data_IF_055415685523
#
_entry.id   IF_055415685523
#
_cell.length_a   1.000
_cell.length_b   1.000
_cell.length_c   1.000
_cell.angle_alpha   90.00
_cell.angle_beta   90.00
_cell.angle_gamma   90.00
#
_symmetry.space_group_name_H-M   'P 1'
#
loop_
_entity.id
_entity.type
_entity.pdbx_description
1 polymer ?
#
# COMPACT_ATOMS: atom_id res chain seq x y z
N UNK A 1 -3.42 13.32 10.12
CA UNK A 1 -2.91 12.97 11.28
C UNK A 1 -1.81 11.77 11.46
N UNK A 2 -1.48 11.36 12.60
CA UNK A 2 -0.58 10.39 12.25
C UNK A 2 -1.05 9.42 13.53
N UNK A 3 -0.99 8.27 13.21
CA UNK A 3 -1.47 6.79 14.40
C UNK A 3 -0.32 6.27 14.59
N UNK A 4 0.02 5.78 15.70
CA UNK A 4 0.79 4.06 15.75
C UNK A 4 2.21 4.86 16.62
N UNK A 5 3.55 4.78 15.27
CA UNK A 5 5.15 5.30 15.70
C UNK A 5 4.66 6.83 15.17
N UNK A 6 6.00 7.53 15.86
CA UNK A 6 5.74 9.03 15.43
C UNK A 6 4.31 10.03 15.30
N UNK A 7 3.63 9.00 16.70
CA UNK A 7 2.09 9.84 16.52
C UNK A 7 1.70 11.23 16.85
N UNK A 8 1.36 11.93 16.34
CA UNK A 8 0.94 13.55 16.61
C UNK A 8 -0.77 13.48 17.47
N UNK A 9 -1.50 12.71 17.37
CA UNK A 9 -2.60 12.31 17.91
C UNK A 9 -2.95 12.98 19.67
N UNK A 10 -2.08 12.79 20.21
CA UNK A 10 -1.40 13.26 21.62
C UNK A 10 -2.42 12.67 22.64
N UNK A 11 -2.90 11.11 21.52
CA UNK A 11 -3.50 10.65 22.32
C UNK A 11 -2.72 9.03 23.19
N UNK A 12 -2.43 8.58 24.29
CA UNK A 12 -1.34 7.22 25.00
C UNK A 12 -2.02 5.89 23.58
N UNK A 13 -3.26 5.77 23.37
CA UNK A 13 -3.73 4.65 23.35
C UNK A 13 -4.02 4.71 21.49
N UNK A 14 -3.61 5.82 21.08
CA UNK A 14 -3.51 5.89 19.31
C UNK A 14 -2.53 5.62 18.90
N UNK A 15 -0.86 5.61 19.97
CA UNK A 15 0.54 6.05 19.87
C UNK A 15 1.56 4.52 20.51
N UNK A 16 2.44 4.63 19.94
CA UNK A 16 3.45 3.17 20.43
C UNK A 16 5.02 3.82 19.92
N UNK A 17 5.72 3.28 20.97
CA UNK A 17 7.04 3.81 20.94
C UNK A 17 8.08 2.64 21.18
N UNK A 18 7.58 1.70 21.06
CA UNK A 18 8.14 0.69 21.53
C UNK A 18 7.22 -0.87 20.38
N UNK A 19 8.58 -1.63 19.80
CA UNK A 19 8.04 -3.30 19.52
C UNK A 19 6.89 -3.94 20.63
N UNK A 20 6.98 -4.04 21.79
CA UNK A 20 6.50 -4.74 22.61
C UNK A 20 4.93 -4.06 23.09
N UNK A 21 4.92 -2.75 22.70
CA UNK A 21 3.50 -2.12 22.93
C UNK A 21 2.79 -1.96 21.67
N UNK A 22 1.32 -2.69 22.47
CA UNK A 22 0.35 -2.92 21.64
C UNK A 22 -0.21 -2.12 21.10
N UNK A 23 -0.92 -1.82 19.82
CA UNK A 23 -2.13 -0.46 19.79
C UNK A 23 -3.50 -1.20 19.00
N UNK A 24 -4.64 -0.84 19.98
CA UNK A 24 -5.53 -1.56 19.66
C UNK A 24 -6.51 -0.04 19.04
N UNK A 25 -7.04 -0.17 18.55
CA UNK A 25 -7.77 1.02 17.63
C UNK A 25 -8.83 1.05 16.48
N UNK A 26 -10.04 2.18 16.80
CA UNK A 26 -10.89 2.56 15.35
C UNK A 26 -9.81 3.66 15.01
N UNK A 27 -9.40 3.80 13.83
CA UNK A 27 -8.99 4.93 13.70
C UNK A 27 -10.66 5.82 12.98
N UNK A 28 -10.68 7.02 13.78
CA UNK A 28 -12.15 8.07 13.74
C UNK A 28 -11.48 9.45 13.05
N UNK A 29 -11.59 10.07 11.71
CA UNK A 29 -11.09 11.04 11.15
C UNK A 29 -12.01 11.96 10.55
N UNK A 30 -12.03 13.25 10.60
CA UNK A 30 -12.56 14.32 9.81
C UNK A 30 -12.12 14.57 8.68
N UNK A 31 -11.00 13.96 7.91
CA UNK A 31 -10.39 14.18 7.23
C UNK A 31 -9.09 15.14 7.04
N UNK A 32 -8.21 15.05 6.14
CA UNK A 32 -6.82 15.34 6.03
C UNK A 32 -6.09 14.42 5.44
N UNK A 33 -5.01 14.93 5.38
CA UNK A 33 -3.61 13.39 5.01
C UNK A 33 -3.42 12.71 6.15
N UNK A 34 -3.99 11.32 6.39
CA UNK A 34 -3.63 10.47 7.33
C UNK A 34 -2.72 9.26 7.06
N UNK A 35 -1.52 9.26 8.06
CA UNK A 35 -0.79 7.96 7.92
C UNK A 35 -1.00 7.09 9.29
N UNK A 36 -0.89 5.80 9.28
CA UNK A 36 -0.77 4.61 9.76
C UNK A 36 0.14 4.76 9.90
N UNK A 37 1.77 4.63 10.87
CA UNK A 37 2.95 4.85 10.77
C UNK A 37 2.75 3.17 12.12
N UNK A 38 3.64 1.77 11.69
CA UNK A 38 3.73 0.66 12.08
C UNK A 38 4.99 0.38 11.76
N UNK A 39 6.07 1.49 11.35
CA UNK A 39 7.42 1.27 10.95
C UNK A 39 8.18 0.52 12.40
N UNK A 40 7.94 0.87 13.46
CA UNK A 40 8.50 0.06 14.26
C UNK A 40 8.58 -1.33 14.94
N UNK A 41 7.57 -1.68 14.71
CA UNK A 41 7.06 -3.45 14.47
C UNK A 41 7.77 -4.36 13.73
N UNK A 42 8.24 -5.57 13.99
CA UNK A 42 9.40 -6.30 13.63
C UNK A 42 8.67 -7.59 13.40
N UNK A 43 7.07 -8.01 13.59
CA UNK A 43 6.17 -8.93 13.05
C UNK A 43 5.69 -8.38 11.79
N UNK A 44 5.25 -9.64 11.19
CA UNK A 44 4.72 -9.28 9.51
C UNK A 44 3.16 -8.72 9.76
N UNK A 45 2.39 -7.85 9.10
CA UNK A 45 1.58 -7.30 9.15
C UNK A 45 0.37 -7.31 7.83
N UNK A 46 -0.35 -7.19 8.26
CA UNK A 46 -1.42 -6.67 7.32
C UNK A 46 -2.19 -5.47 7.44
N UNK A 47 -1.63 -4.66 6.46
CA UNK A 47 -2.48 -2.84 6.67
C UNK A 47 -3.15 -2.69 5.76
N UNK A 48 -4.52 -2.36 6.37
CA UNK A 48 -5.88 -2.45 5.11
C UNK A 48 -6.38 -0.88 5.05
N UNK A 49 -6.07 0.06 4.38
CA UNK A 49 -6.46 1.57 4.18
C UNK A 49 -7.90 1.91 3.88
N UNK A 50 -8.61 0.32 3.55
CA UNK A 50 -10.14 0.64 3.11
C UNK A 50 -10.83 1.23 4.32
N UNK A 51 -11.99 1.94 4.04
CA UNK A 51 -13.10 2.14 5.30
C UNK A 51 -13.78 0.59 5.65
N UNK A 52 -14.05 0.41 6.69
CA UNK A 52 -14.33 -0.65 7.32
C UNK A 52 -13.96 -1.85 7.72
N UNK A 53 -12.67 -1.50 7.05
CA UNK A 53 -11.85 -2.48 7.00
C UNK A 53 -10.79 -3.16 8.29
N UNK A 54 -10.33 -4.04 8.61
CA UNK A 54 -9.01 -4.60 9.75
C UNK A 54 -7.98 -4.60 9.35
N UNK A 55 -7.04 -4.63 10.57
CA UNK A 55 -5.20 -4.64 9.83
C UNK A 55 -5.10 -5.66 10.96
N UNK A 56 -3.91 -6.26 10.81
CA UNK A 56 -3.73 -6.81 11.51
C UNK A 56 -2.20 -6.54 11.94
N UNK A 57 -1.45 -5.94 13.32
CA UNK A 57 -0.34 -5.02 12.86
C UNK A 57 0.06 -5.37 14.44
N UNK A 58 1.20 -5.42 14.90
CA UNK A 58 2.24 -5.86 15.72
C UNK A 58 2.06 -7.02 16.08
N UNK A 59 2.10 -8.09 15.39
CA UNK A 59 1.11 -9.28 15.73
C UNK A 59 0.38 -9.88 16.78
N UNK A 60 -0.69 -8.89 16.50
CA UNK A 60 -2.06 -8.80 16.88
C UNK A 60 -2.44 -9.12 15.29
N UNK A 61 -4.09 -9.37 15.50
CA UNK A 61 -4.74 -9.92 14.61
C UNK A 61 -6.12 -8.84 14.60
N UNK A 62 -7.07 -8.58 13.71
CA UNK A 62 -7.58 -7.45 13.53
C UNK A 62 -7.81 -6.29 15.05
N UNK A 63 -6.23 -5.60 14.84
CA UNK A 63 -6.40 -4.94 16.64
C UNK A 63 -6.24 -3.13 15.38
N UNK A 64 -6.88 -2.92 14.49
CA UNK A 64 -6.62 -1.47 13.91
C UNK A 64 -7.59 -1.85 12.81
N UNK A 65 -8.65 -0.77 13.21
CA UNK A 65 -9.91 -0.62 12.19
C UNK A 65 -10.28 0.78 11.53
N UNK A 66 -10.79 1.17 10.42
CA UNK A 66 -11.09 2.03 9.88
C UNK A 66 -12.54 2.41 10.14
N UNK A 67 -13.32 3.36 10.62
CA UNK A 67 -14.88 3.42 10.67
C UNK A 67 -15.14 3.84 9.11
N UNK A 68 -16.93 4.03 9.15
CA UNK A 68 -16.81 4.04 7.61
C UNK A 68 -16.88 5.29 7.51
N UNK A 69 -16.67 5.71 5.98
CA UNK A 69 -16.78 7.87 5.84
C UNK A 69 -14.84 7.95 6.38
N UNK A 70 -14.40 7.63 6.39
CA UNK A 70 -13.23 7.97 7.13
C UNK A 70 -11.85 7.24 5.83
N UNK A 71 -11.38 8.00 5.40
CA UNK A 71 -9.97 7.91 4.62
C UNK A 71 -8.62 7.74 5.60
N UNK A 72 -8.15 7.28 5.18
CA UNK A 72 -6.78 7.30 5.24
C UNK A 72 -5.46 6.93 4.46
N UNK A 73 -4.71 7.92 3.67
CA UNK A 73 -3.96 8.39 2.92
C UNK A 73 -3.06 7.19 2.64
N UNK A 74 -2.19 6.96 3.75
CA UNK A 74 -1.02 6.64 4.07
C UNK A 74 -0.36 5.35 4.89
N UNK A 75 0.12 4.46 4.79
CA UNK A 75 0.79 3.83 5.37
C UNK A 75 2.14 3.17 5.59
N UNK A 76 2.71 3.36 6.37
CA UNK A 76 4.22 2.82 6.66
C UNK A 76 4.43 1.39 7.64
N UNK A 77 4.58 0.51 6.86
CA UNK A 77 5.32 -1.50 7.20
C UNK A 77 6.17 -1.01 8.54
N UNK A 78 6.86 -2.29 8.66
CA UNK A 78 7.90 -2.21 9.82
C UNK A 78 9.27 -2.87 9.18
N UNK A 79 9.66 -4.14 9.63
CA UNK A 79 11.06 -4.96 9.22
C UNK A 79 10.59 -6.41 9.40
N UNK A 80 9.06 -6.65 9.45
CA UNK A 80 8.67 -7.70 8.96
C UNK A 80 7.79 -8.17 7.31
N UNK A 81 7.65 -9.18 6.60
CA UNK A 81 7.05 -9.18 5.35
C UNK A 81 5.45 -8.75 5.55
N UNK A 82 5.57 -7.79 5.34
CA UNK A 82 4.18 -6.73 5.16
C UNK A 82 3.59 -6.98 4.47
N UNK A 83 2.10 -6.98 4.25
CA UNK A 83 0.90 -6.85 3.37
C UNK A 83 0.07 -5.76 3.47
N UNK A 84 0.47 -4.87 2.48
CA UNK A 84 -0.21 -3.18 2.81
C UNK A 84 -0.80 -3.12 1.40
N UNK A 85 -2.51 -2.51 1.43
CA UNK A 85 -3.48 -2.35 0.80
C UNK A 85 -4.07 -0.83 1.08
N UNK A 86 -3.58 -0.55 -0.56
CA UNK A 86 -4.45 1.14 -0.32
C UNK A 86 -5.92 0.92 -0.35
N UNK A 87 -6.13 2.31 -1.15
CA UNK A 87 -7.78 2.51 -1.04
C UNK A 87 -8.26 3.42 -2.10
N UNK A 88 -9.06 4.13 -3.01
CA UNK A 88 -9.31 4.94 -3.69
C UNK A 88 -8.67 6.26 -3.65
N UNK A 89 -7.70 6.67 -2.39
CA UNK A 89 -7.31 7.85 -2.80
C UNK A 89 -5.83 7.71 -3.69
N UNK A 90 -4.88 8.87 -3.48
CA UNK A 90 -3.91 8.88 -3.39
C UNK A 90 -3.12 8.57 -2.31
N UNK A 91 -2.19 7.46 -2.57
CA UNK A 91 -1.58 6.68 -1.28
C UNK A 91 -0.16 7.00 -1.35
N UNK A 92 0.57 7.37 -0.15
CA UNK A 92 2.20 6.81 -0.37
C UNK A 92 2.02 5.87 0.71
N UNK A 93 2.93 4.41 -0.32
CA UNK A 93 2.66 3.09 1.11
C UNK A 93 4.22 2.90 0.93
N UNK A 94 4.37 2.63 1.96
CA UNK A 94 5.98 1.96 2.04
C UNK A 94 5.80 0.99 3.09
N UNK A 95 6.53 -0.62 2.27
CA UNK A 95 6.87 -1.83 3.13
C UNK A 95 7.44 -1.75 4.25
N UNK A 96 9.12 -1.21 3.83
CA UNK A 96 9.83 -0.95 4.79
C UNK A 96 11.30 -2.02 4.68
N UNK A 97 11.22 -2.80 5.51
CA UNK A 97 12.33 -4.12 5.03
C UNK A 97 11.51 -5.03 5.11
N UNK A 98 11.70 -6.30 4.41
CA UNK A 98 11.44 -7.67 4.71
C UNK A 98 10.87 -7.76 3.09
N UNK A 99 9.94 -8.89 2.74
CA UNK A 99 9.36 -8.78 1.44
C UNK A 99 7.97 -8.36 1.13
N UNK A 100 8.05 -7.43 0.69
CA UNK A 100 6.54 -6.66 1.16
C UNK A 100 5.55 -6.91 -0.29
N UNK A 101 4.50 -6.73 -0.17
CA UNK A 101 2.93 -7.11 -0.94
C UNK A 101 2.39 -6.01 -0.95
N UNK A 102 2.63 -4.83 -2.04
CA UNK A 102 2.45 -3.63 -2.16
C UNK A 102 0.82 -3.78 -2.66
N UNK A 103 -0.45 -3.20 -2.65
CA UNK A 103 -1.56 -2.97 -3.84
C UNK A 103 -2.04 -1.43 -3.65
N UNK A 104 -1.23 -0.40 -4.28
CA UNK A 104 -1.82 0.66 -4.45
C UNK A 104 -3.68 1.07 -4.23
N UNK A 105 -4.00 0.25 -5.46
CA UNK A 105 -5.82 0.26 -5.25
C UNK A 105 -5.73 1.66 -6.50
N UNK A 106 -6.82 2.55 -6.47
CA UNK A 106 -7.32 3.41 -7.67
C UNK A 106 -6.68 4.85 -6.85
N UNK A 107 -6.37 5.67 -7.65
CA UNK A 107 -5.44 6.82 -7.50
C UNK A 107 -4.34 7.00 -8.21
N UNK A 108 -3.53 7.78 -7.72
CA UNK A 108 -1.67 7.78 -8.17
C UNK A 108 -1.01 7.99 -6.80
N UNK A 109 -0.45 6.71 -6.84
CA UNK A 109 0.05 6.02 -5.49
C UNK A 109 1.62 6.09 -5.75
N UNK A 110 2.07 6.44 -4.63
CA UNK A 110 3.84 6.72 -4.37
C UNK A 110 4.22 5.37 -3.78
N UNK A 111 4.31 4.56 -3.84
CA UNK A 111 5.03 2.75 -3.74
C UNK A 111 6.43 2.78 -3.09
N UNK A 112 6.55 2.23 -2.58
CA UNK A 112 8.44 2.11 -1.61
C UNK A 112 8.27 0.94 -0.92
N UNK A 113 8.88 -0.70 -1.41
CA UNK A 113 9.06 -1.56 -1.26
C UNK A 113 10.19 -1.35 -0.29
N UNK A 114 11.44 -0.62 -0.59
CA UNK A 114 11.83 -1.02 0.67
C UNK A 114 13.50 -1.98 0.58
N UNK A 115 13.88 -2.64 1.64
CA UNK A 115 14.89 -3.62 1.33
C UNK A 115 14.00 -4.86 2.02
N UNK A 116 14.53 -5.71 0.48
CA UNK A 116 14.43 -7.01 0.80
C UNK A 116 13.77 -7.13 -1.17
N UNK A 117 12.89 -8.20 -1.12
CA UNK A 117 12.14 -8.87 -2.47
C UNK A 117 10.42 -8.34 -2.39
N UNK A 118 10.47 -7.16 -2.90
CA UNK A 118 8.86 -6.98 -3.15
C UNK A 118 7.74 -7.50 -3.96
N UNK A 119 6.92 -7.13 -3.97
CA UNK A 119 6.12 -7.35 -5.00
C UNK A 119 4.87 -5.83 -5.10
N UNK A 120 4.84 -5.33 -6.36
CA UNK A 120 4.33 -4.33 -6.32
C UNK A 120 2.92 -5.24 -7.04
N UNK A 121 1.22 -5.08 -7.06
CA UNK A 121 0.61 -6.21 -7.19
C UNK A 121 -0.54 -4.69 -7.92
N UNK A 122 -0.97 -4.67 -9.68
CA UNK A 122 -2.11 -4.01 -10.19
C UNK A 122 -3.12 -4.94 -10.49
N UNK A 123 -4.16 -4.82 -9.48
CA UNK A 123 -5.07 -5.94 -9.71
C UNK A 123 -6.40 -5.69 -10.61
N UNK A 124 -6.26 -3.76 -11.23
CA UNK A 124 -7.02 -3.71 -12.18
C UNK A 124 -6.86 -2.64 -13.42
N UNK A 125 -7.32 -2.29 -14.52
CA UNK A 125 -6.47 -1.19 -15.43
C UNK A 125 -6.78 -0.02 -14.54
N UNK A 126 -7.63 0.11 -13.75
CA UNK A 126 -8.39 1.16 -12.92
C UNK A 126 -6.85 1.68 -11.96
N UNK A 127 -6.12 0.85 -11.51
CA UNK A 127 -5.16 0.97 -10.26
C UNK A 127 -3.64 2.01 -11.05
N UNK A 128 -3.58 1.61 -12.08
CA UNK A 128 -2.87 2.99 -12.86
C UNK A 128 -3.02 3.34 -13.92
N UNK A 129 -4.16 4.38 -14.13
CA UNK A 129 -4.97 5.03 -14.95
C UNK A 129 -4.27 6.14 -16.11
N UNK A 130 -4.40 6.45 -17.07
CA UNK A 130 -4.02 7.52 -17.59
C UNK A 130 -4.43 8.76 -16.89
N UNK A 131 -3.30 9.64 -16.43
CA UNK A 131 -3.82 10.99 -15.42
C UNK A 131 -4.01 10.32 -13.82
N UNK A 132 -3.66 9.38 -13.56
CA UNK A 132 -3.84 8.78 -12.24
C UNK A 132 -2.62 7.63 -11.62
N UNK A 133 -1.43 7.97 -12.38
CA UNK A 133 -0.25 7.03 -12.74
C UNK A 133 0.27 6.66 -11.43
N UNK A 134 0.47 5.30 -11.11
CA UNK A 134 1.09 4.83 -9.66
C UNK A 134 2.97 4.90 -10.26
N UNK A 135 3.60 5.40 -8.80
CA UNK A 135 4.93 5.84 -9.07
C UNK A 135 5.57 4.61 -7.52
N UNK A 136 6.38 3.57 -8.48
CA UNK A 136 7.60 2.69 -8.24
C UNK A 136 8.77 3.12 -7.33
N UNK A 137 9.02 4.02 -6.30
CA UNK A 137 10.16 4.92 -6.31
C UNK A 137 11.49 4.42 -5.67
N UNK A 138 11.41 3.08 -5.53
CA UNK A 138 12.67 1.81 -5.34
C UNK A 138 12.95 0.53 -6.16
N UNK A 139 12.37 0.58 -6.96
CA UNK A 139 11.95 -0.74 -7.61
C UNK A 139 13.41 -1.59 -7.73
N UNK A 140 14.10 -2.59 -7.88
CA UNK A 140 14.99 -3.03 -7.56
C UNK A 140 15.11 -3.99 -8.73
N UNK A 141 15.93 -3.68 -10.00
CA UNK A 141 15.84 -4.85 -10.50
C UNK A 141 16.48 -5.94 -10.47
N UNK A 142 15.79 -7.60 -10.76
CA UNK A 142 16.27 -8.27 -10.56
C UNK A 142 16.28 -9.28 -9.02
N UNK A 143 15.07 -7.85 -8.16
CA UNK A 143 15.10 -8.34 -7.00
C UNK A 143 13.92 -8.34 -6.77
N UNK A 144 12.55 -7.59 -6.89
CA UNK A 144 11.19 -7.13 -7.06
C UNK A 144 10.84 -7.43 -8.04
N UNK A 145 9.42 -7.29 -8.11
CA UNK A 145 8.48 -7.76 -9.29
C UNK A 145 7.41 -6.72 -9.17
N UNK A 146 6.81 -6.92 -10.46
CA UNK A 146 5.34 -6.57 -10.73
C UNK A 146 4.43 -7.49 -11.03
N UNK A 147 3.46 -7.35 -10.04
CA UNK A 147 2.28 -8.93 -10.68
C UNK A 147 1.53 -8.07 -11.26
N UNK A 148 1.38 -8.83 -12.57
CA UNK A 148 -0.02 -8.09 -13.49
C UNK A 148 -0.73 -9.22 -13.47
N UNK A 149 -0.67 -10.20 -13.02
CA UNK A 149 -1.03 -11.81 -13.09
C UNK A 149 -3.01 -11.60 -13.67
N UNK A 150 -3.21 -10.42 -12.46
CA UNK A 150 -5.08 -10.40 -12.32
C UNK A 150 -5.24 -10.33 -13.64
N UNK A 151 -4.46 -9.28 -15.13
CA UNK A 151 -5.13 -8.98 -16.08
C UNK A 151 -5.58 -10.40 -17.13
N UNK A 152 -4.71 -11.27 -16.57
CA UNK A 152 -4.38 -12.77 -17.29
C UNK A 152 -5.80 -13.48 -17.03
N UNK A 153 -6.40 -13.47 -15.66
CA UNK A 153 -7.58 -13.95 -15.88
C UNK A 153 -8.79 -13.51 -16.31
N UNK A 154 -9.04 -12.48 -16.98
CA UNK A 154 -10.29 -11.83 -17.34
C UNK A 154 -9.71 -11.22 -19.11
N UNK A 155 -9.02 -11.98 -19.53
CA UNK A 155 -7.89 -11.77 -20.84
C UNK A 155 -8.72 -13.03 -21.83
N UNK A 156 -9.51 -12.55 -22.51
CA UNK A 156 -9.99 -13.78 -23.19
C UNK A 156 -8.89 -14.02 -24.85
N UNK A 157 -8.05 -15.17 -24.69
CA UNK A 157 -6.95 -15.11 -25.15
C UNK A 157 -6.00 -14.11 -26.70
N UNK A 158 -6.45 -13.16 -26.70
CA UNK A 158 -6.09 -12.05 -27.40
C UNK A 158 -5.90 -10.92 -26.69
N UNK A 159 -5.51 -10.53 -25.30
CA UNK A 159 -5.16 -9.36 -24.98
C UNK A 159 -4.09 -9.31 -23.65
N UNK A 160 -2.74 -9.72 -24.43
CA UNK A 160 -1.68 -9.43 -23.67
C UNK A 160 -1.31 -8.29 -23.55
N UNK A 161 -0.84 -8.07 -22.43
CA UNK A 161 -0.02 -7.09 -21.76
C UNK A 161 1.23 -6.34 -22.81
N UNK A 162 1.26 -5.01 -23.40
CA UNK A 162 2.29 -4.93 -24.20
C UNK A 162 3.30 -3.58 -23.49
N UNK A 163 4.39 -4.11 -23.15
CA UNK A 163 5.34 -2.99 -22.92
C UNK A 163 5.53 -1.76 -24.43
N UNK A 164 5.07 -0.51 -23.83
CA UNK A 164 5.82 -0.11 -24.62
C UNK A 164 6.41 1.47 -24.93
N UNK A 165 6.68 2.28 -25.18
CA UNK A 165 7.48 3.77 -24.92
C UNK A 165 6.51 4.76 -24.90
N UNK A 166 5.61 4.62 -25.47
CA UNK A 166 4.28 5.65 -25.40
C UNK A 166 3.32 5.15 -25.64
N UNK A 167 1.37 5.49 -24.77
CA UNK A 167 0.35 5.19 -25.20
C UNK A 167 -0.06 5.14 -26.61
N UNK A 168 -0.58 4.41 -27.10
CA UNK A 168 -0.90 4.70 -28.20
C UNK A 168 -3.30 4.69 -28.53
N UNK A 169 -2.97 4.52 -26.99
CA UNK A 169 -4.63 4.60 -26.49
C UNK A 169 -5.10 2.88 -26.73
N UNK A 170 -4.28 2.25 -27.76
CA UNK A 170 -4.88 0.63 -27.12
C UNK A 170 -4.85 -0.32 -25.85
N UNK A 171 -5.62 -0.89 -26.13
CA UNK A 171 -6.22 -1.70 -24.51
C UNK A 171 -5.17 -3.00 -24.45
N UNK A 172 -4.38 -2.82 -23.18
CA UNK A 172 -2.87 -3.56 -22.88
C UNK A 172 -1.80 -3.47 -22.90
N UNK A 173 -1.60 -2.11 -22.81
CA UNK A 173 -0.24 -1.35 -23.05
C UNK A 173 0.17 -1.01 -21.83
N UNK A 174 1.25 -1.48 -21.61
CA UNK A 174 1.96 -0.86 -20.28
C UNK A 174 3.04 -0.20 -20.72
N UNK A 175 2.99 1.50 -19.91
CA UNK A 175 4.29 1.83 -20.16
C UNK A 175 5.12 1.63 -18.49
N UNK A 176 6.40 1.63 -19.21
CA UNK A 176 7.48 1.93 -17.96
C UNK A 176 8.77 2.88 -18.02
N UNK A 177 8.35 3.48 -17.67
CA UNK A 177 9.38 4.41 -17.49
C UNK A 177 10.59 4.52 -16.41
N UNK A 178 12.19 4.81 -16.47
CA UNK A 178 13.06 4.81 -15.94
C UNK A 178 13.34 6.15 -16.06
N UNK A 179 13.31 6.81 -14.93
CA UNK A 179 14.28 7.92 -14.75
C UNK A 179 16.03 8.16 -14.56
#
# INVERSE_FOLDING_TARGET
TVYGFNSNTGRDFLSTTSNSQKVIFAAWDAGGNDTFDFSGYTANQRINLNEKSFSDVGGLKGNVSIAAGVTIENAIGGSGNDVIVGNAANNVLKGGAGNDVLFGGGGADELWGGAGKDIFVFSAAGDSAPGASDWIRDFQKGIDKIDLSFFNKEAQSSDFIHFVDHFSGTAGEALLSYN
#
